data_IF_973919949997
#
_entry.id   IF_973919949997
#
_cell.length_a   1.000
_cell.length_b   1.000
_cell.length_c   1.000
_cell.angle_alpha   90.00
_cell.angle_beta   90.00
_cell.angle_gamma   90.00
#
_symmetry.space_group_name_H-M   'P 1'
#
loop_
_entity.id
_entity.type
_entity.pdbx_description
1 polymer ?
#
# COMPACT_ATOMS: atom_id res chain seq x y z
N UNK A 1 -31.50 -24.46 47.58
CA UNK A 1 -31.01 -24.07 45.92
C UNK A 1 -31.53 -22.61 46.04
N UNK A 2 -29.81 -21.93 46.00
CA UNK A 2 -30.08 -20.22 45.79
C UNK A 2 -30.50 -19.95 44.06
N UNK A 3 -31.44 -19.61 44.19
CA UNK A 3 -31.74 -19.34 42.50
C UNK A 3 -30.81 -18.64 41.91
N UNK A 4 -30.55 -19.32 40.94
CA UNK A 4 -29.25 -18.89 39.84
C UNK A 4 -30.02 -18.02 38.82
N UNK A 5 -29.80 -16.51 38.86
CA UNK A 5 -29.76 -15.46 37.85
C UNK A 5 -28.81 -15.64 36.61
N UNK A 6 -29.51 -15.83 35.79
CA UNK A 6 -28.66 -16.04 34.35
C UNK A 6 -29.54 -14.99 33.85
N UNK A 7 -27.97 -13.87 32.96
CA UNK A 7 -28.23 -12.71 32.17
C UNK A 7 -27.75 -12.86 30.94
N UNK A 8 -28.46 -12.73 30.05
CA UNK A 8 -27.63 -13.05 28.91
C UNK A 8 -27.19 -10.94 28.23
N UNK A 9 -26.55 -11.20 27.73
CA UNK A 9 -25.31 -10.12 27.53
C UNK A 9 -25.02 -10.35 26.23
N UNK A 10 -25.01 -9.91 24.57
CA UNK A 10 -24.44 -9.11 23.55
C UNK A 10 -23.53 -8.37 23.99
N UNK A 11 -22.14 -8.50 23.79
CA UNK A 11 -21.28 -7.57 23.38
C UNK A 11 -21.15 -7.40 21.68
N UNK A 12 -21.45 -6.26 21.18
CA UNK A 12 -21.55 -5.36 19.56
C UNK A 12 -20.53 -4.78 19.40
N UNK A 13 -19.78 -5.23 18.52
CA UNK A 13 -18.82 -3.92 17.70
C UNK A 13 -19.28 -3.06 16.98
N UNK A 14 -19.82 -2.27 17.02
CA UNK A 14 -19.71 -1.46 15.75
C UNK A 14 -18.76 -1.27 14.46
N UNK A 15 -19.17 -1.85 13.48
CA UNK A 15 -18.00 -1.50 12.59
C UNK A 15 -18.20 -0.59 11.41
N UNK A 16 -17.89 0.08 10.82
CA UNK A 16 -18.11 0.96 10.16
C UNK A 16 -18.85 0.30 8.39
N UNK A 17 -19.85 0.47 7.91
CA UNK A 17 -20.79 -0.76 6.76
C UNK A 17 -19.37 0.04 6.04
N UNK A 18 -18.54 0.67 5.51
CA UNK A 18 -17.67 0.52 4.63
C UNK A 18 -16.02 0.65 5.29
N UNK A 19 -15.09 0.02 4.68
CA UNK A 19 -13.94 0.58 5.15
C UNK A 19 -13.26 1.88 4.48
N UNK A 20 -12.58 2.56 5.37
CA UNK A 20 -12.63 3.99 5.24
C UNK A 20 -11.56 3.85 3.97
N UNK A 21 -11.54 5.47 2.72
CA UNK A 21 -10.45 5.62 2.30
C UNK A 21 -9.39 6.46 2.66
N UNK A 22 -9.27 6.49 3.76
CA UNK A 22 -8.42 7.39 4.71
C UNK A 22 -8.41 6.37 5.81
N UNK A 23 -6.19 5.39 5.89
CA UNK A 23 -6.20 5.03 6.87
C UNK A 23 -5.05 5.85 7.97
N UNK A 24 -5.29 5.43 9.04
CA UNK A 24 -4.20 6.40 10.43
C UNK A 24 -4.53 7.96 10.28
N UNK A 25 -5.48 8.71 9.88
CA UNK A 25 -5.38 9.73 9.91
C UNK A 25 -4.82 10.50 10.88
N UNK A 26 -4.25 11.42 11.06
CA UNK A 26 -3.39 12.10 11.76
C UNK A 26 -3.72 14.12 11.68
N UNK A 27 -4.81 14.13 11.03
CA UNK A 27 -5.64 15.32 11.12
C UNK A 27 -4.55 16.15 10.09
N UNK A 28 -3.79 15.90 9.11
CA UNK A 28 -3.00 16.50 7.99
C UNK A 28 -3.91 17.47 7.15
N UNK A 29 -3.70 18.68 6.73
CA UNK A 29 -4.38 19.58 6.15
C UNK A 29 -4.39 18.55 4.52
N UNK A 30 -5.07 19.52 3.92
CA UNK A 30 -5.29 18.47 2.21
C UNK A 30 -4.03 18.87 1.27
N UNK A 31 -3.21 20.13 1.78
CA UNK A 31 -2.00 20.79 1.41
C UNK A 31 -0.97 20.01 1.34
N UNK A 32 -0.79 19.09 2.12
CA UNK A 32 0.29 18.11 2.54
C UNK A 32 0.97 17.87 1.63
N UNK A 33 1.93 17.41 1.61
CA UNK A 33 2.81 16.52 1.00
C UNK A 33 2.17 14.85 0.58
N UNK A 34 2.13 14.43 -0.35
CA UNK A 34 1.93 13.24 -0.72
C UNK A 34 3.19 12.38 -1.13
N UNK A 35 2.99 11.00 -1.61
CA UNK A 35 3.79 9.87 -1.59
C UNK A 35 2.85 9.21 -2.55
N UNK A 36 2.99 8.99 -3.42
CA UNK A 36 2.14 7.95 -4.43
C UNK A 36 2.52 7.20 -4.51
N UNK A 37 2.30 6.16 -4.19
CA UNK A 37 3.29 4.66 -4.41
C UNK A 37 2.70 3.43 -5.28
N UNK A 38 3.84 3.07 -5.38
CA UNK A 38 3.10 1.55 -7.03
C UNK A 38 4.37 0.50 -6.14
N UNK A 39 3.94 -0.57 -6.50
CA UNK A 39 4.93 -1.81 -6.05
C UNK A 39 4.63 -2.72 -6.95
N UNK A 40 5.50 -3.25 -7.70
CA UNK A 40 5.85 -4.66 -8.47
C UNK A 40 6.44 -5.78 -7.16
N UNK A 41 5.88 -6.66 -7.46
CA UNK A 41 6.27 -8.07 -6.55
C UNK A 41 5.97 -9.29 -7.54
N UNK A 42 5.95 -10.53 -6.66
CA UNK A 42 6.66 -12.11 -6.92
C UNK A 42 5.46 -12.45 -7.16
N UNK A 43 4.00 -11.68 -6.64
CA UNK A 43 3.05 -12.68 -6.46
C UNK A 43 1.87 -11.54 -4.96
N UNK A 44 0.82 -11.88 -4.89
CA UNK A 44 0.10 -11.09 -4.09
C UNK A 44 -0.19 -11.16 -2.78
N UNK A 45 0.88 -11.95 -1.73
CA UNK A 45 0.68 -12.45 -0.78
C UNK A 45 1.99 -12.20 0.14
N UNK A 46 1.99 -10.51 0.24
CA UNK A 46 3.06 -9.87 1.48
C UNK A 46 3.81 -10.79 2.66
N UNK A 47 2.91 -11.84 3.02
CA UNK A 47 3.52 -12.98 3.71
C UNK A 47 4.23 -13.79 2.99
N UNK A 48 4.05 -14.12 2.19
CA UNK A 48 5.28 -15.57 1.24
C UNK A 48 5.86 -14.72 0.18
N UNK A 49 5.24 -13.92 -1.20
CA UNK A 49 5.76 -12.91 -1.93
C UNK A 49 6.83 -12.12 -1.39
N UNK A 50 7.65 -11.37 -2.48
CA UNK A 50 8.29 -10.43 -2.45
C UNK A 50 8.73 -9.16 -3.39
N UNK A 51 9.02 -8.36 -3.18
CA UNK A 51 8.87 -6.85 -3.85
C UNK A 51 9.81 -6.98 -5.05
N UNK A 52 9.72 -6.63 -5.93
CA UNK A 52 10.92 -6.60 -6.91
C UNK A 52 11.19 -5.15 -7.72
N UNK A 53 10.23 -4.07 -7.37
CA UNK A 53 10.21 -2.73 -7.58
C UNK A 53 8.99 -1.83 -6.55
N UNK A 54 10.11 -0.62 -6.47
CA UNK A 54 9.19 0.46 -5.45
C UNK A 54 9.33 1.59 -6.59
N UNK A 55 8.25 2.06 -6.55
CA UNK A 55 7.74 3.83 -7.43
C UNK A 55 7.42 4.07 -6.73
N UNK A 56 7.75 5.78 -6.21
CA UNK A 56 7.25 6.36 -5.35
C UNK A 56 7.65 8.10 -5.86
N UNK A 57 6.24 8.55 -6.25
CA UNK A 57 6.61 10.15 -6.58
C UNK A 57 5.73 10.94 -5.33
N UNK A 58 6.95 11.68 -5.37
CA UNK A 58 6.35 12.68 -4.51
C UNK A 58 5.61 13.94 -4.76
N UNK A 59 4.64 14.34 -4.48
CA UNK A 59 3.86 15.23 -4.94
C UNK A 59 3.36 16.95 -3.58
N UNK A 60 3.27 17.60 -4.13
CA UNK A 60 2.77 19.06 -3.04
C UNK A 60 2.48 19.56 -4.12
N UNK A 61 1.35 20.45 -4.14
CA UNK A 61 -0.28 21.45 -4.46
C UNK A 61 -0.06 20.90 -5.61
N UNK A 62 -0.35 19.80 -6.45
CA UNK A 62 -0.56 19.06 -7.41
C UNK A 62 1.16 19.06 -8.41
N UNK A 63 1.94 19.36 -8.01
CA UNK A 63 3.44 19.23 -9.00
C UNK A 63 4.34 18.25 -8.20
N UNK A 64 4.73 17.40 -9.28
CA UNK A 64 5.52 16.48 -8.83
C UNK A 64 6.87 17.52 -8.92
N UNK A 65 7.39 17.25 -6.60
CA UNK A 65 8.59 17.54 -6.50
C UNK A 65 10.15 16.44 -6.51
N UNK A 66 9.91 15.77 -6.22
CA UNK A 66 10.68 14.69 -6.54
C UNK A 66 10.22 13.23 -6.75
N UNK A 67 11.17 11.96 -7.11
CA UNK A 67 10.52 10.62 -7.15
C UNK A 67 11.95 9.68 -7.12
N UNK A 68 11.36 8.40 -6.26
CA UNK A 68 12.44 7.50 -6.05
C UNK A 68 11.88 6.12 -6.31
N UNK A 69 12.55 5.66 -7.24
CA UNK A 69 12.70 4.82 -8.20
C UNK A 69 13.69 3.36 -8.07
N UNK A 70 13.03 2.20 -8.15
CA UNK A 70 14.59 0.92 -7.99
C UNK A 70 13.63 -0.45 -7.56
N UNK A 71 14.76 -0.90 -9.21
CA UNK A 71 14.30 -2.44 -8.77
C UNK A 71 14.89 -3.03 -7.63
N UNK A 72 14.32 -4.51 -7.09
CA UNK A 72 14.23 -4.67 -5.67
C UNK A 72 14.65 -6.46 -5.81
N UNK A 73 16.07 -6.84 -5.36
CA UNK A 73 16.32 -8.37 -5.53
C UNK A 73 15.59 -9.21 -4.84
N UNK A 74 14.20 -9.98 -5.35
CA UNK A 74 13.39 -10.82 -4.21
C UNK A 74 13.85 -11.75 -3.83
N UNK A 75 15.18 -12.18 -4.33
CA UNK A 75 15.63 -13.11 -3.32
C UNK A 75 15.62 -14.78 -3.85
N UNK A 76 14.30 -14.84 -4.94
CA UNK A 76 13.53 -16.03 -4.98
C UNK A 76 13.33 -15.49 -6.41
N UNK A 77 13.20 -16.45 -7.18
CA UNK A 77 12.86 -16.63 -8.60
C UNK A 77 11.39 -15.95 -8.95
N UNK A 78 11.20 -15.06 -10.22
CA UNK A 78 9.67 -14.43 -10.33
C UNK A 78 9.12 -15.40 -11.28
N UNK A 79 7.73 -15.73 -10.94
CA UNK A 79 7.28 -16.54 -11.82
C UNK A 79 6.59 -16.35 -13.03
N UNK A 80 6.22 -16.58 -14.13
CA UNK A 80 6.43 -16.76 -15.69
C UNK A 80 4.97 -15.68 -15.58
N UNK A 81 4.06 -16.27 -15.09
CA UNK A 81 3.05 -15.30 -15.04
C UNK A 81 2.76 -13.67 -14.42
N UNK A 82 3.65 -13.50 -13.68
CA UNK A 82 3.83 -12.42 -13.03
C UNK A 82 4.73 -11.59 -14.14
N UNK A 83 5.60 -12.42 -14.50
CA UNK A 83 6.73 -11.85 -15.59
C UNK A 83 5.68 -11.24 -16.77
N UNK A 84 5.02 -11.98 -16.91
CA UNK A 84 4.40 -11.68 -18.01
C UNK A 84 3.22 -10.30 -18.03
N UNK A 85 2.68 -10.12 -16.73
CA UNK A 85 2.00 -8.85 -16.60
C UNK A 85 2.69 -7.52 -16.49
N UNK A 86 4.11 -8.16 -14.88
CA UNK A 86 5.01 -6.95 -14.80
C UNK A 86 5.81 -6.35 -15.59
N UNK A 87 6.04 -7.35 -16.59
CA UNK A 87 7.35 -7.43 -17.32
C UNK A 87 8.56 -7.53 -16.65
N UNK A 88 9.13 -7.69 -15.99
CA UNK A 88 9.76 -7.68 -14.61
C UNK A 88 10.67 -9.20 -14.70
N UNK A 89 11.97 -9.18 -15.39
CA UNK A 89 12.52 -10.88 -15.50
C UNK A 89 13.56 -10.52 -14.82
N UNK A 90 13.91 -12.03 -13.89
CA UNK A 90 15.18 -12.96 -12.78
C UNK A 90 16.16 -11.68 -13.57
N UNK A 91 16.69 -11.61 -14.69
CA UNK A 91 18.11 -10.70 -15.00
C UNK A 91 17.51 -9.44 -14.62
N UNK A 92 16.45 -8.38 -14.69
CA UNK A 92 16.56 -6.90 -14.23
C UNK A 92 16.71 -6.66 -12.64
N UNK A 93 16.69 -7.52 -11.95
CA UNK A 93 16.35 -7.51 -10.30
C UNK A 93 17.71 -8.98 -9.76
N UNK A 94 18.36 -8.99 -10.65
CA UNK A 94 19.56 -10.14 -9.84
C UNK A 94 20.80 -9.51 -9.56
N UNK A 95 20.68 -8.45 -9.93
CA UNK A 95 21.95 -7.33 -9.64
C UNK A 95 21.17 -5.99 -8.82
N UNK A 96 20.23 -5.70 -8.50
CA UNK A 96 19.36 -4.82 -7.32
C UNK A 96 20.09 -5.05 -6.36
N UNK A 97 19.51 -4.13 -5.31
CA UNK A 97 19.92 -4.75 -3.72
C UNK A 97 18.71 -5.10 -3.23
N UNK A 98 18.69 -5.89 -2.29
CA UNK A 98 17.58 -6.43 -1.50
C UNK A 98 17.20 -5.57 -0.29
N UNK A 99 16.19 -5.81 -0.09
CA UNK A 99 14.93 -5.28 0.61
C UNK A 99 15.42 -4.38 2.22
N UNK A 100 16.03 -5.52 2.69
CA UNK A 100 16.78 -4.68 4.03
C UNK A 100 17.27 -3.02 3.58
N UNK A 101 18.24 -2.98 2.67
CA UNK A 101 19.04 -1.98 2.38
C UNK A 101 18.02 -0.69 1.38
N UNK A 102 17.28 -1.00 0.53
CA UNK A 102 16.23 -0.16 0.24
C UNK A 102 14.89 0.18 0.98
N UNK A 103 14.24 -0.16 1.77
CA UNK A 103 13.41 0.17 2.25
C UNK A 103 13.28 0.91 3.55
N UNK A 104 14.89 0.80 4.00
CA UNK A 104 15.14 2.62 4.77
C UNK A 104 15.11 3.51 4.14
N UNK A 105 16.05 3.59 2.88
CA UNK A 105 15.26 4.70 1.91
C UNK A 105 14.40 4.87 1.46
N UNK A 106 13.94 4.22 1.36
CA UNK A 106 11.86 4.65 0.44
C UNK A 106 10.97 4.92 1.85
N UNK A 107 11.48 4.65 3.27
CA UNK A 107 10.63 5.12 4.05
C UNK A 107 11.59 6.83 4.27
N UNK A 108 12.63 6.90 4.58
CA UNK A 108 13.41 8.41 4.78
C UNK A 108 12.68 8.99 3.41
N UNK A 109 12.69 9.27 2.17
CA UNK A 109 12.09 9.28 1.17
C UNK A 109 10.98 9.68 1.47
N UNK A 110 9.79 8.75 1.75
CA UNK A 110 8.41 9.20 2.35
C UNK A 110 8.46 9.86 3.64
N UNK A 111 9.33 9.78 4.07
CA UNK A 111 8.87 10.63 5.76
C UNK A 111 7.72 10.91 6.30
N UNK A 112 7.34 11.89 6.95
CA UNK A 112 6.16 12.35 7.30
C UNK A 112 4.75 12.40 6.52
N UNK A 113 4.99 12.43 5.09
CA UNK A 113 4.01 12.35 3.60
C UNK A 113 2.63 11.56 3.58
N UNK A 114 1.78 11.66 3.12
CA UNK A 114 0.72 11.19 3.03
C UNK A 114 0.96 10.01 1.94
N UNK A 115 0.85 8.65 2.14
CA UNK A 115 0.45 7.65 0.91
C UNK A 115 -0.16 7.76 0.30
N UNK A 116 -0.40 7.47 -0.80
CA UNK A 116 -1.41 7.63 -1.82
C UNK A 116 -1.40 6.24 -2.95
N UNK A 117 -1.94 5.27 -2.93
CA UNK A 117 -1.66 4.12 -3.71
C UNK A 117 -3.17 3.80 -4.26
N UNK A 118 -3.78 2.89 -5.13
CA UNK A 118 -4.54 2.74 -5.87
C UNK A 118 -5.17 1.05 -5.21
N UNK A 119 -5.85 0.70 -4.44
CA UNK A 119 -5.83 -0.99 -3.79
C UNK A 119 -4.60 -0.76 -3.05
N UNK A 120 -4.07 0.38 -1.77
CA UNK A 120 -3.36 0.80 -1.14
C UNK A 120 -3.15 -0.55 0.07
N UNK A 121 -4.19 -0.86 0.36
CA UNK A 121 -3.97 -2.27 1.14
C UNK A 121 -2.65 -2.91 0.96
N UNK A 122 -3.04 -3.55 -0.27
CA UNK A 122 -1.64 -4.17 -0.94
C UNK A 122 -0.43 -3.64 -0.77
N UNK A 123 -0.37 -2.55 -1.48
CA UNK A 123 1.34 -1.64 -1.31
C UNK A 123 2.10 -1.61 0.42
N UNK A 124 0.94 -1.37 1.00
CA UNK A 124 0.89 -0.73 2.28
C UNK A 124 1.08 -1.71 2.91
N UNK A 125 0.96 -2.82 2.74
CA UNK A 125 0.44 -4.76 3.14
C UNK A 125 2.17 -4.56 3.20
N UNK A 126 2.61 -5.11 2.04
CA UNK A 126 4.03 -5.40 1.47
C UNK A 126 5.40 -4.59 2.44
N UNK A 127 4.88 -3.64 2.36
CA UNK A 127 5.84 -2.28 3.08
C UNK A 127 5.54 -2.50 4.44
N UNK A 128 4.57 -2.78 5.26
CA UNK A 128 4.59 -3.08 6.90
C UNK A 128 4.70 -4.07 7.39
N UNK A 129 4.71 -5.04 6.23
CA UNK A 129 5.12 -6.54 6.67
C UNK A 129 6.94 -6.96 6.84
N UNK A 130 7.72 -6.29 5.36
CA UNK A 130 8.91 -5.93 5.51
C UNK A 130 9.11 -5.08 6.14
N UNK A 131 8.93 -4.40 7.11
CA UNK A 131 9.19 -3.19 8.27
C UNK A 131 9.14 -3.68 9.48
N UNK A 132 8.48 -4.55 9.55
CA UNK A 132 7.72 -5.62 11.22
C UNK A 132 9.15 -6.19 11.03
N UNK A 133 9.70 -7.22 9.81
CA UNK A 133 10.57 -8.03 9.91
C UNK A 133 12.12 -7.25 9.95
N UNK A 134 11.89 -6.36 9.41
CA UNK A 134 13.36 -5.16 9.88
C UNK A 134 13.62 -4.46 11.07
N UNK A 135 12.50 -4.48 11.71
CA UNK A 135 11.89 -3.80 13.06
C UNK A 135 12.13 -2.49 13.00
N UNK A 136 11.54 -1.99 12.07
CA UNK A 136 11.10 -0.68 11.27
C UNK A 136 9.32 -0.40 11.24
N UNK A 137 9.32 1.02 11.36
CA UNK A 137 7.72 0.93 11.40
C UNK A 137 7.27 1.97 10.07
N UNK A 138 6.05 1.85 9.96
CA UNK A 138 5.13 2.67 8.73
C UNK A 138 4.28 3.10 9.57
N UNK A 139 3.91 4.47 9.70
CA UNK A 139 3.15 4.85 11.09
C UNK A 139 2.35 5.95 9.91
N UNK A 140 2.26 6.13 8.35
CA UNK A 140 1.80 6.94 7.70
C UNK A 140 0.37 6.60 7.57
N UNK A 141 -0.26 8.30 7.69
CA UNK A 141 -1.57 8.14 6.95
C UNK A 141 -1.76 7.63 5.66
N UNK A 142 -2.19 7.00 5.07
CA UNK A 142 -2.40 6.42 3.57
C UNK A 142 -4.00 7.11 2.92
N UNK A 143 -3.79 6.51 1.81
CA UNK A 143 -5.24 7.06 0.93
C UNK A 143 -5.26 6.37 0.11
N UNK A 144 -6.77 5.23 0.00
CA UNK A 144 -7.30 4.23 -1.00
C UNK A 144 -7.95 4.93 -2.15
N UNK A 145 -7.20 5.01 -3.23
CA UNK A 145 -7.74 6.02 -4.40
C UNK A 145 -8.15 4.71 -5.44
N UNK A 146 -8.44 3.50 -5.22
CA UNK A 146 -9.75 2.44 -5.47
C UNK A 146 -11.14 2.91 -4.77
N UNK A 147 -10.61 2.83 -3.50
CA UNK A 147 -12.17 3.08 -2.77
C UNK A 147 -12.67 4.66 -2.71
N UNK A 148 -11.76 5.95 -2.31
CA UNK A 148 -12.35 6.78 -3.37
C UNK A 148 -13.03 6.81 -4.24
N UNK A 149 -12.61 6.37 -5.10
CA UNK A 149 -12.86 6.21 -6.66
C UNK A 149 -14.61 5.45 -6.82
N UNK A 150 -14.62 4.27 -6.23
CA UNK A 150 -16.03 3.72 -5.71
C UNK A 150 -16.98 4.78 -5.05
N UNK A 151 -16.78 5.89 -4.12
CA UNK A 151 -17.45 6.75 -3.49
C UNK A 151 -17.72 7.64 -4.27
N UNK A 152 -16.89 7.82 -5.38
CA UNK A 152 -17.03 9.54 -6.15
C UNK A 152 -17.95 9.17 -7.47
N UNK A 153 -17.77 7.89 -8.05
CA UNK A 153 -18.41 7.13 -8.90
C UNK A 153 -19.12 6.14 -8.94
N UNK A 154 -20.17 6.12 -7.85
CA UNK A 154 -20.74 4.69 -7.94
C UNK A 154 -21.49 3.85 -8.87
N UNK A 155 -21.86 4.78 -10.62
CA UNK A 155 -22.40 4.44 -11.43
C UNK A 155 -21.11 3.70 -12.59
N UNK A 156 -19.34 3.72 -12.10
CA UNK A 156 -18.26 3.23 -13.20
C UNK A 156 -18.79 1.69 -12.72
N UNK A 157 -18.54 1.15 -14.02
CA UNK A 157 -18.54 -0.46 -13.79
C UNK A 157 -16.88 -0.77 -13.74
N UNK A 158 -16.24 -0.27 -13.49
CA UNK A 158 -14.94 -0.60 -13.39
C UNK A 158 -13.64 0.40 -12.86
N UNK A 159 -13.12 0.18 -11.91
CA UNK A 159 -12.49 1.11 -11.02
C UNK A 159 -10.60 0.94 -11.31
N UNK A 160 -10.18 0.39 -12.40
CA UNK A 160 -8.90 -0.14 -12.92
C UNK A 160 -8.22 1.82 -13.06
N UNK A 161 -6.74 1.67 -12.43
CA UNK A 161 -6.12 2.99 -12.17
C UNK A 161 -6.08 3.86 -13.59
N UNK A 162 -6.14 3.33 -15.34
CA UNK A 162 -5.76 3.60 -16.05
C UNK A 162 -7.38 4.27 -16.95
N UNK A 163 -8.62 3.43 -16.41
CA UNK A 163 -10.14 3.73 -16.48
C UNK A 163 -10.33 5.27 -15.88
N UNK A 164 -10.16 5.01 -14.86
CA UNK A 164 -10.02 6.04 -13.66
C UNK A 164 -9.60 7.77 -14.35
N UNK A 165 -8.51 7.22 -14.33
CA UNK A 165 -7.47 8.82 -14.83
C UNK A 165 -7.60 9.03 -16.44
N UNK A 166 -8.46 8.27 -17.05
CA UNK A 166 -9.07 8.88 -18.37
C UNK A 166 -10.04 9.99 -18.37
N UNK A 167 -11.01 9.65 -17.46
CA UNK A 167 -12.31 10.42 -16.94
C UNK A 167 -12.31 11.69 -16.10
#
# INVERSE_FOLDING_TARGET
NKDMKIIYGVEAYLVPDKPSNVSNPKGQDINTTYCVLDLETTGISFRTEKITEIGIMKVKNGEVIDEFSTFVNPEKPIPQKVIDVTHITDDMVKDAPTIDKILPKALEFIGDSVIVAHNADFDVGFLKHNCFQLGLKLENTYVDTLRLAKDLFPDYKKYKLGIIAEN
#
